data_IF_923443443084
#
_entry.id   IF_923443443084
#
_cell.length_a   1.000
_cell.length_b   1.000
_cell.length_c   1.000
_cell.angle_alpha   90.00
_cell.angle_beta   90.00
_cell.angle_gamma   90.00
#
_symmetry.space_group_name_H-M   'P 1'
#
loop_
_entity.id
_entity.type
_entity.pdbx_description
1 polymer ?
#
# COMPACT_ATOMS: atom_id res chain seq x y z
N UNK A 1 -17.04 27.31 51.81
CA UNK A 1 -15.48 26.93 51.31
C UNK A 1 -15.14 26.21 51.20
N UNK A 2 -14.95 25.45 49.75
CA UNK A 2 -14.52 24.52 49.53
C UNK A 2 -13.11 23.63 50.32
N UNK A 3 -13.09 23.05 50.45
CA UNK A 3 -12.31 21.92 50.96
C UNK A 3 -11.04 21.93 49.66
N UNK A 4 -10.05 22.17 50.21
CA UNK A 4 -8.31 22.17 49.30
C UNK A 4 -7.99 20.78 50.02
N UNK A 5 -8.36 19.58 49.08
CA UNK A 5 -7.55 18.27 49.14
C UNK A 5 -6.05 18.41 48.98
N UNK A 6 -5.58 19.02 49.88
CA UNK A 6 -3.81 18.99 49.85
C UNK A 6 -3.40 17.67 49.08
N UNK A 7 -3.18 17.44 47.91
CA UNK A 7 -2.76 15.93 47.32
C UNK A 7 -1.42 15.59 48.17
N UNK A 8 -1.28 14.85 48.87
CA UNK A 8 0.25 14.36 49.35
C UNK A 8 1.37 14.40 48.32
N UNK A 9 1.69 14.85 48.12
CA UNK A 9 3.22 15.80 47.48
C UNK A 9 3.75 14.45 46.43
N UNK A 10 3.48 12.91 47.00
CA UNK A 10 4.20 11.83 46.57
C UNK A 10 2.67 11.47 45.40
N UNK A 11 1.43 11.68 45.31
CA UNK A 11 0.40 11.43 44.38
C UNK A 11 0.36 12.23 43.38
N UNK A 12 0.99 13.24 43.67
CA UNK A 12 1.61 14.30 42.24
C UNK A 12 2.41 13.75 41.97
N UNK A 13 3.53 13.81 41.92
CA UNK A 13 4.87 12.91 41.28
C UNK A 13 4.67 11.61 40.64
N UNK A 14 3.30 10.53 41.48
CA UNK A 14 3.15 9.36 40.89
C UNK A 14 2.46 9.70 40.00
N UNK A 15 1.43 10.67 39.74
CA UNK A 15 0.53 11.04 38.07
C UNK A 15 1.28 11.71 37.26
N UNK A 16 2.42 12.46 37.45
CA UNK A 16 3.00 13.38 36.43
C UNK A 16 4.31 12.20 35.92
N UNK A 17 4.98 11.42 36.81
CA UNK A 17 5.74 10.32 35.88
C UNK A 17 4.85 9.02 34.97
N UNK A 18 3.61 8.79 35.67
CA UNK A 18 2.63 7.64 34.90
C UNK A 18 2.13 8.21 33.44
N UNK A 19 2.18 9.83 33.71
CA UNK A 19 0.95 10.47 32.34
C UNK A 19 2.63 10.38 31.89
N UNK A 20 3.77 10.52 31.75
CA UNK A 20 5.20 10.73 31.21
C UNK A 20 5.85 9.63 29.90
N UNK A 21 5.17 8.51 31.19
CA UNK A 21 5.43 7.05 30.73
C UNK A 21 4.11 6.73 29.17
N UNK A 22 2.98 6.74 29.80
CA UNK A 22 2.00 6.92 29.21
C UNK A 22 2.70 7.43 27.64
N UNK A 23 2.75 8.77 27.51
CA UNK A 23 3.10 10.02 26.60
C UNK A 23 4.78 8.95 25.87
N UNK A 24 5.34 8.37 26.25
CA UNK A 24 6.08 7.66 26.08
C UNK A 24 5.97 6.51 25.11
N UNK A 25 5.08 5.84 25.41
CA UNK A 25 4.61 4.44 24.71
C UNK A 25 4.08 4.80 23.63
N UNK A 26 2.80 5.76 24.08
CA UNK A 26 2.15 6.36 22.90
C UNK A 26 2.76 6.88 21.15
N UNK A 27 3.75 7.88 22.20
CA UNK A 27 4.87 7.99 20.94
C UNK A 27 5.27 6.65 20.30
N UNK A 28 5.56 6.32 21.17
CA UNK A 28 6.45 4.50 20.54
C UNK A 28 5.44 4.21 19.64
N UNK A 29 4.61 3.46 19.55
CA UNK A 29 3.16 2.46 19.02
C UNK A 29 3.10 3.83 17.60
N UNK A 30 2.71 5.25 18.03
CA UNK A 30 2.16 5.88 16.97
C UNK A 30 3.87 6.56 16.03
N UNK A 31 4.54 6.10 16.12
CA UNK A 31 6.39 6.45 15.05
C UNK A 31 6.12 4.48 14.10
N UNK A 32 5.70 3.82 14.51
CA UNK A 32 5.91 2.48 13.66
C UNK A 32 4.56 2.36 12.68
N UNK A 33 3.69 2.76 12.56
CA UNK A 33 2.68 2.33 11.87
C UNK A 33 2.36 2.99 10.49
N UNK A 34 3.77 3.72 10.24
CA UNK A 34 3.45 4.82 8.69
C UNK A 34 3.98 4.55 7.77
N UNK A 35 4.50 2.91 7.06
CA UNK A 35 5.20 3.02 6.00
C UNK A 35 4.97 2.13 5.18
N UNK A 36 3.00 1.76 5.06
CA UNK A 36 2.86 1.50 4.10
C UNK A 36 2.96 1.34 2.26
N UNK A 37 3.26 3.48 2.48
CA UNK A 37 3.12 4.14 1.00
C UNK A 37 4.33 4.05 0.51
N UNK A 38 5.22 3.85 1.44
CA UNK A 38 6.91 3.86 0.78
C UNK A 38 6.79 2.36 -0.32
N UNK A 39 6.84 1.15 0.44
CA UNK A 39 6.65 0.21 -0.15
C UNK A 39 6.01 -0.26 -1.57
N UNK A 40 4.70 0.76 -1.72
CA UNK A 40 4.24 0.71 -2.52
C UNK A 40 4.80 1.47 -4.04
N UNK A 41 5.28 2.78 -3.85
CA UNK A 41 5.70 3.37 -5.01
C UNK A 41 7.08 2.46 -5.74
N UNK A 42 7.92 1.88 -4.68
CA UNK A 42 9.32 0.81 -4.76
C UNK A 42 8.72 0.06 -5.79
N UNK A 43 7.68 -0.95 -5.27
CA UNK A 43 6.95 -2.21 -5.69
C UNK A 43 6.74 -2.07 -7.53
N UNK A 44 5.87 -0.68 -7.26
CA UNK A 44 5.09 0.06 -8.86
C UNK A 44 6.87 0.42 -9.60
N UNK A 45 7.92 0.89 -9.34
CA UNK A 45 9.12 0.89 -10.10
C UNK A 45 9.34 -0.19 -10.27
N UNK A 46 9.80 -1.04 -9.30
CA UNK A 46 10.35 -2.56 -9.74
C UNK A 46 9.82 -3.03 -10.86
N UNK A 47 8.40 -3.36 -10.66
CA UNK A 47 7.46 -3.62 -11.47
C UNK A 47 7.58 -3.37 -13.40
N UNK A 48 7.42 -1.82 -13.12
CA UNK A 48 7.57 -1.50 -14.42
C UNK A 48 8.95 -1.83 -14.84
N UNK A 49 9.98 -1.10 -14.28
CA UNK A 49 11.30 -2.21 -14.85
C UNK A 49 11.59 -3.79 -15.44
N UNK A 50 10.97 -4.44 -14.48
CA UNK A 50 10.47 -5.81 -15.14
C UNK A 50 9.67 -6.00 -16.52
N UNK A 51 8.41 -5.29 -16.21
CA UNK A 51 7.72 -5.37 -17.63
C UNK A 51 8.52 -4.41 -18.43
N UNK A 52 9.14 -3.81 -18.40
CA UNK A 52 9.81 -3.71 -19.45
C UNK A 52 11.21 -4.30 -20.14
N UNK A 53 12.02 -5.01 -19.29
CA UNK A 53 13.50 -5.30 -19.03
C UNK A 53 12.75 -7.05 -19.85
N UNK A 54 12.13 -7.70 -19.24
CA UNK A 54 11.64 -9.28 -19.52
C UNK A 54 10.77 -8.98 -20.50
N UNK A 55 9.53 -8.55 -20.99
CA UNK A 55 8.80 -8.50 -21.16
C UNK A 55 8.42 -7.93 -22.23
N UNK A 56 9.12 -6.79 -22.80
CA UNK A 56 9.03 -5.92 -23.87
C UNK A 56 7.61 -5.07 -23.56
N UNK A 57 7.39 -4.43 -22.69
CA UNK A 57 5.94 -4.00 -22.05
C UNK A 57 4.92 -4.47 -22.71
N UNK A 58 4.47 -5.85 -22.78
CA UNK A 58 3.49 -6.64 -22.87
C UNK A 58 2.81 -6.69 -21.80
N UNK A 59 1.74 -5.45 -21.73
CA UNK A 59 0.70 -5.41 -20.81
C UNK A 59 -0.06 -6.86 -20.70
N UNK A 60 0.15 -7.67 -22.05
CA UNK A 60 -0.84 -8.79 -21.74
C UNK A 60 -0.03 -9.94 -20.98
N UNK A 61 0.96 -9.97 -20.08
CA UNK A 61 1.92 -10.62 -19.37
C UNK A 61 2.08 -10.83 -18.12
N UNK A 62 1.27 -9.44 -17.38
CA UNK A 62 1.39 -9.13 -16.13
C UNK A 62 1.53 -9.74 -15.09
N UNK A 63 0.40 -11.05 -15.55
CA UNK A 63 0.71 -12.19 -14.43
C UNK A 63 1.49 -13.05 -14.22
N UNK A 64 2.16 -12.82 -15.62
CA UNK A 64 3.79 -13.54 -15.56
C UNK A 64 5.01 -12.62 -14.57
N UNK A 65 4.75 -11.58 -14.63
CA UNK A 65 5.73 -10.58 -14.02
C UNK A 65 5.37 -10.55 -12.46
N UNK A 66 6.46 -10.98 -11.30
CA UNK A 66 6.74 -11.08 -10.32
C UNK A 66 7.50 -10.24 -9.37
N UNK A 67 6.83 -9.63 -8.76
CA UNK A 67 8.13 -8.35 -7.83
C UNK A 67 8.04 -8.34 -6.65
N UNK A 68 8.79 -9.28 -5.99
CA UNK A 68 8.76 -8.87 -3.83
C UNK A 68 7.77 -9.70 -3.61
N UNK A 69 7.64 -10.88 -4.02
CA UNK A 69 6.19 -11.67 -3.73
C UNK A 69 4.36 -11.54 -4.11
N UNK A 70 4.84 -10.18 -5.06
CA UNK A 70 3.40 -9.80 -5.32
C UNK A 70 3.57 -9.64 -7.14
N UNK A 71 2.39 -9.89 -7.47
CA UNK A 71 2.34 -9.66 -8.98
C UNK A 71 2.17 -8.23 -9.58
N UNK A 72 2.54 -7.98 -10.89
CA UNK A 72 2.55 -6.61 -11.31
C UNK A 72 1.10 -5.81 -11.56
N UNK A 73 0.36 -6.94 -11.83
CA UNK A 73 -1.06 -6.40 -11.52
C UNK A 73 -1.91 -6.09 -10.24
N UNK A 74 -1.19 -7.40 -9.69
CA UNK A 74 -1.10 -6.35 -7.51
C UNK A 74 -1.24 -4.63 -7.95
N UNK A 75 0.08 -4.85 -7.74
CA UNK A 75 0.74 -3.30 -7.59
C UNK A 75 -0.41 -1.95 -8.69
N UNK A 76 -0.35 -2.56 -9.61
CA UNK A 76 -1.32 -1.86 -10.53
C UNK A 76 -2.35 -1.44 -9.65
N UNK A 77 -3.12 -2.57 -9.39
CA UNK A 77 -4.27 -2.37 -8.51
C UNK A 77 -3.83 -1.20 -7.72
N UNK A 78 -3.28 -1.80 -6.79
CA UNK A 78 -2.64 -0.58 -5.56
C UNK A 78 -2.71 0.33 -5.45
N UNK A 79 -1.88 0.92 -6.86
CA UNK A 79 -1.69 2.11 -7.42
C UNK A 79 -2.75 2.95 -7.72
N UNK A 80 -4.01 2.51 -8.08
CA UNK A 80 -5.09 2.51 -8.65
C UNK A 80 -5.51 2.56 -9.65
N UNK A 81 -4.84 2.17 -10.21
CA UNK A 81 -5.35 1.59 -11.73
C UNK A 81 -6.14 0.69 -12.28
N UNK A 82 -7.11 0.41 -13.01
CA UNK A 82 -8.50 -0.62 -13.68
C UNK A 82 -8.05 -1.35 -14.52
N UNK A 83 -6.80 -1.09 -15.13
CA UNK A 83 -6.55 -2.03 -16.33
C UNK A 83 -4.86 -2.08 -16.02
N UNK A 84 -4.70 -3.30 -17.04
CA UNK A 84 -3.27 -3.60 -16.86
C UNK A 84 -2.58 -2.28 -18.06
N UNK A 85 -3.25 -2.31 -18.75
CA UNK A 85 -2.98 -1.32 -19.60
C UNK A 85 -2.31 -0.31 -19.60
N UNK A 86 -3.37 0.79 -18.92
CA UNK A 86 -3.32 2.00 -18.68
C UNK A 86 -1.94 2.29 -17.29
N UNK A 87 -1.47 1.17 -16.24
CA UNK A 87 -1.11 1.05 -15.52
C UNK A 87 0.30 0.78 -16.08
N UNK A 88 0.77 0.10 -17.90
CA UNK A 88 1.74 -0.03 -18.10
C UNK A 88 2.04 1.35 -19.27
N UNK A 89 1.02 1.69 -19.34
CA UNK A 89 0.93 3.39 -20.07
C UNK A 89 1.74 4.27 -19.07
N UNK A 90 1.37 4.22 -17.60
CA UNK A 90 2.09 5.16 -16.57
C UNK A 90 3.27 4.49 -16.36
N UNK A 91 3.87 3.30 -16.80
CA UNK A 91 5.26 2.81 -16.43
C UNK A 91 5.95 3.51 -17.98
N UNK A 92 5.36 4.22 -18.70
CA UNK A 92 6.24 4.57 -19.69
C UNK A 92 6.38 3.59 -21.20
N UNK A 93 5.50 2.54 -21.35
CA UNK A 93 4.88 1.69 -22.00
C UNK A 93 4.01 2.18 -23.65
N UNK A 94 4.45 1.84 -24.36
CA UNK A 94 3.87 2.28 -25.28
C UNK A 94 2.48 1.55 -25.67
N UNK A 95 1.44 1.81 -25.57
CA UNK A 95 0.17 0.81 -25.94
C UNK A 95 -0.53 1.50 -26.53
N UNK A 96 -1.30 1.14 -28.03
CA UNK A 96 -2.10 2.17 -28.82
C UNK A 96 -3.43 2.12 -28.04
N UNK A 97 -4.03 3.45 -28.25
CA UNK A 97 -5.37 4.12 -27.74
C UNK A 97 -6.49 2.55 -28.24
N UNK A 98 -7.40 1.95 -27.59
CA UNK A 98 -8.17 1.29 -27.69
C UNK A 98 -8.09 0.21 -27.53
N UNK A 99 -6.62 -0.73 -26.79
CA UNK A 99 -6.25 -1.46 -26.72
C UNK A 99 -6.40 -1.44 -24.99
N UNK A 100 -7.46 -2.67 -24.70
CA UNK A 100 -7.74 -3.11 -23.45
C UNK A 100 -6.68 -4.00 -22.47
N UNK A 101 -6.27 -3.74 -22.00
CA UNK A 101 -5.77 -5.12 -20.83
C UNK A 101 -6.26 -6.02 -19.88
N UNK A 102 -5.98 -6.57 -19.13
CA UNK A 102 -6.49 -7.06 -17.96
C UNK A 102 -7.55 -6.34 -16.95
N UNK A 103 -8.39 -6.51 -16.58
CA UNK A 103 -9.45 -5.58 -15.97
C UNK A 103 -8.78 -6.40 -14.61
N UNK A 104 -8.29 -5.25 -13.49
CA UNK A 104 -8.34 -5.36 -12.26
C UNK A 104 -9.32 -5.57 -11.63
N UNK A 105 -9.84 -6.55 -11.09
CA UNK A 105 -11.34 -6.38 -10.03
C UNK A 105 -10.56 -6.41 -8.67
N UNK A 106 -10.72 -5.59 -7.61
CA UNK A 106 -10.14 -5.37 -5.93
C UNK A 106 -11.25 -6.57 -5.47
N UNK A 107 -11.05 -7.93 -5.10
CA UNK A 107 -11.78 -8.30 -4.05
C UNK A 107 -11.22 -7.90 -2.95
N UNK A 108 -12.59 -7.38 -2.20
CA UNK A 108 -12.28 -7.32 -0.74
C UNK A 108 -12.04 -8.63 0.06
N UNK A 109 -10.87 -8.84 0.47
CA UNK A 109 -10.61 -10.35 1.35
C UNK A 109 -10.20 -9.20 2.75
N UNK A 110 -10.69 -8.73 3.26
CA UNK A 110 -10.09 -8.16 4.71
C UNK A 110 -8.85 -7.68 4.27
N UNK A 111 -8.06 -7.42 5.76
CA UNK A 111 -6.54 -6.55 5.27
C UNK A 111 -5.50 -6.95 4.69
N UNK A 112 -5.51 -7.99 3.41
CA UNK A 112 -5.33 -8.21 2.24
C UNK A 112 -6.21 -8.16 1.17
N UNK A 113 -5.62 -7.21 -0.03
CA UNK A 113 -6.57 -6.94 -1.06
C UNK A 113 -6.01 -7.80 -2.48
N UNK A 114 -7.20 -9.23 -2.03
CA UNK A 114 -6.74 -10.24 -3.57
C UNK A 114 -7.35 -9.05 -4.97
N UNK A 115 -6.40 -9.34 -5.62
CA UNK A 115 -6.51 -8.47 -7.16
C UNK A 115 -7.37 -9.94 -8.02
N UNK A 116 -8.18 -10.21 -8.60
CA UNK A 116 -8.53 -10.85 -9.62
C UNK A 116 -8.53 -10.28 -10.77
N UNK A 117 -7.85 -11.19 -11.76
CA UNK A 117 -7.75 -10.46 -13.30
C UNK A 117 -8.52 -11.18 -14.09
N UNK A 118 -9.37 -10.57 -14.70
CA UNK A 118 -10.25 -11.04 -15.84
C UNK A 118 -9.66 -10.55 -17.20
N UNK A 119 -8.88 -11.48 -18.43
CA UNK A 119 -9.04 -11.28 -19.76
C UNK A 119 -10.12 -11.22 -20.47
N UNK A 120 -10.64 -9.50 -20.97
CA UNK A 120 -11.58 -8.75 -21.69
C UNK A 120 -11.66 -10.33 -22.63
N UNK A 121 -12.78 -11.27 -22.68
CA UNK A 121 -12.89 -12.30 -23.76
C UNK A 121 -12.42 -11.83 -25.39
N UNK A 122 -11.45 -12.23 -25.79
CA UNK A 122 -10.95 -12.49 -27.05
C UNK A 122 -12.21 -13.35 -27.79
N UNK A 123 -13.40 -12.58 -28.58
CA UNK A 123 -14.51 -12.36 -29.44
C UNK A 123 -13.16 -13.48 -30.50
#
# INVERSE_FOLDING_TARGET
MPKGMELPLNVIIFVAVALLVLAAIGGFFFGFFNDDSVNNKKLFLEGCASLRAFHDCDHKEVNSISVEEANFGFVCGRSGFGDTAQCAKACGCYVPDGETGQSLSAVNAGSDSLYIYTRPGSV
#
